data_IF_474566959562
#
_entry.id   IF_474566959562
#
_cell.length_a   1.000
_cell.length_b   1.000
_cell.length_c   1.000
_cell.angle_alpha   90.00
_cell.angle_beta   90.00
_cell.angle_gamma   90.00
#
_symmetry.space_group_name_H-M   'P 1'
#
loop_
_entity.id
_entity.type
_entity.pdbx_description
1 polymer ?
#
# COMPACT_ATOMS: atom_id res chain seq x y z
N UNK A 1 8.20 11.92 -4.73
CA UNK A 1 9.23 11.22 -5.53
C UNK A 1 10.32 10.81 -5.89
N UNK A 2 11.01 11.83 -6.14
CA UNK A 2 12.56 12.02 -6.27
C UNK A 2 13.10 11.63 -5.29
N UNK A 3 13.26 11.57 -3.92
CA UNK A 3 13.93 11.29 -3.11
C UNK A 3 13.75 9.78 -2.74
N UNK A 4 12.72 9.25 -2.74
CA UNK A 4 12.21 7.84 -2.88
C UNK A 4 12.70 7.16 -4.27
N UNK A 5 13.00 7.57 -5.40
CA UNK A 5 13.03 7.27 -6.12
C UNK A 5 14.94 7.21 -5.92
N UNK A 6 15.68 8.07 -5.52
CA UNK A 6 17.06 8.00 -5.69
C UNK A 6 17.64 6.97 -4.02
N UNK A 7 16.85 6.81 -3.13
CA UNK A 7 16.62 6.31 -2.02
C UNK A 7 16.67 4.96 -2.28
N UNK A 8 15.77 4.56 -3.43
CA UNK A 8 15.46 2.65 -4.31
C UNK A 8 16.96 2.70 -5.01
N UNK A 9 17.29 3.36 -5.81
CA UNK A 9 17.77 3.34 -6.49
C UNK A 9 19.70 3.21 -6.11
N UNK A 10 19.84 3.68 -4.65
CA UNK A 10 21.51 3.50 -3.78
C UNK A 10 20.88 2.19 -3.64
N UNK A 11 20.02 1.95 -2.64
CA UNK A 11 19.60 0.47 -2.45
C UNK A 11 19.85 -0.71 -2.73
N UNK A 12 19.21 -0.32 -4.68
CA UNK A 12 19.60 -0.94 -5.50
C UNK A 12 21.42 -1.35 -5.92
N UNK A 13 21.99 -0.01 -6.07
CA UNK A 13 23.52 -0.19 -5.64
C UNK A 13 24.45 -0.63 -4.85
N UNK A 14 23.95 -0.45 -3.74
CA UNK A 14 24.11 -0.77 -2.86
C UNK A 14 24.02 -2.60 -2.46
N UNK A 15 22.75 -3.51 -2.65
CA UNK A 15 22.30 -5.00 -3.04
C UNK A 15 23.56 -5.16 -3.68
N UNK A 16 23.51 -4.72 -5.28
CA UNK A 16 24.40 -5.09 -6.43
C UNK A 16 25.65 -5.48 -6.09
N UNK A 17 26.39 -5.14 -4.85
CA UNK A 17 27.72 -5.16 -4.53
C UNK A 17 28.03 -6.45 -3.63
N UNK A 18 26.74 -7.22 -3.21
CA UNK A 18 26.33 -8.29 -2.16
C UNK A 18 26.25 -9.61 -2.97
N UNK A 19 26.81 -10.88 -2.43
CA UNK A 19 26.85 -12.12 -3.13
C UNK A 19 25.62 -12.35 -2.30
N UNK A 20 24.70 -13.40 -2.98
CA UNK A 20 22.99 -13.35 -2.94
C UNK A 20 23.27 -14.80 -3.04
N UNK A 21 22.13 -15.42 -2.31
CA UNK A 21 21.51 -16.67 -2.60
C UNK A 21 19.98 -16.85 -2.72
N UNK A 22 19.37 -17.12 -3.77
CA UNK A 22 17.69 -17.15 -3.89
C UNK A 22 18.01 -18.41 -3.60
N UNK A 23 16.37 -18.77 -2.59
CA UNK A 23 15.97 -19.91 -2.83
C UNK A 23 14.37 -19.62 -3.22
N UNK A 24 13.28 -20.66 -4.40
CA UNK A 24 12.20 -20.48 -4.58
C UNK A 24 11.54 -20.78 -3.42
N UNK A 25 10.22 -20.49 -3.30
CA UNK A 25 9.62 -21.10 -2.31
C UNK A 25 8.31 -21.24 -2.82
N UNK A 26 8.09 -22.54 -2.93
CA UNK A 26 6.92 -23.45 -3.45
C UNK A 26 6.50 -23.05 -5.22
N UNK A 27 5.09 -23.06 -4.94
CA UNK A 27 4.45 -23.11 -6.35
C UNK A 27 3.94 -21.22 -6.27
N UNK A 28 4.50 -20.29 -5.27
CA UNK A 28 3.90 -18.70 -5.16
C UNK A 28 5.11 -17.93 -6.07
N UNK A 29 5.72 -18.61 -6.32
CA UNK A 29 6.55 -17.27 -7.79
C UNK A 29 7.48 -16.64 -6.74
N UNK A 30 7.50 -16.50 -5.46
CA UNK A 30 8.30 -15.88 -4.76
C UNK A 30 9.47 -16.76 -4.49
N UNK A 31 10.21 -15.53 -3.97
CA UNK A 31 11.78 -15.71 -3.57
C UNK A 31 12.23 -15.25 -2.49
N UNK A 32 12.83 -16.18 -1.46
CA UNK A 32 13.45 -16.03 -0.40
C UNK A 32 15.41 -16.22 -0.90
N UNK A 33 15.86 -14.30 -0.45
CA UNK A 33 16.90 -13.61 -0.74
C UNK A 33 17.64 -13.89 0.71
N UNK A 34 18.57 -14.39 0.73
CA UNK A 34 19.82 -14.44 1.72
C UNK A 34 21.03 -13.59 0.86
N UNK A 35 21.54 -12.81 1.67
CA UNK A 35 22.71 -12.08 1.22
C UNK A 35 24.16 -12.31 1.92
N UNK A 36 25.06 -12.39 1.49
CA UNK A 36 26.33 -12.14 2.44
C UNK A 36 26.87 -10.58 2.87
N UNK A 37 26.85 -10.29 4.29
CA UNK A 37 27.31 -8.87 4.55
C UNK A 37 28.31 -9.17 6.04
N UNK A 38 29.75 -8.98 5.48
CA UNK A 38 30.60 -8.67 6.41
C UNK A 38 30.69 -10.03 6.99
N UNK A 39 30.75 -11.21 6.10
CA UNK A 39 30.89 -12.34 6.45
C UNK A 39 29.57 -13.77 6.99
N UNK A 40 28.77 -12.56 7.56
CA UNK A 40 26.98 -13.08 8.19
C UNK A 40 26.18 -13.12 6.94
N UNK A 41 25.25 -14.51 7.02
CA UNK A 41 24.37 -14.63 6.55
C UNK A 41 23.06 -13.39 6.99
N UNK A 42 22.77 -12.49 5.83
CA UNK A 42 21.04 -11.72 6.34
C UNK A 42 20.52 -12.06 5.03
N UNK A 43 19.09 -13.07 6.23
CA UNK A 43 17.78 -13.33 5.42
C UNK A 43 17.19 -11.83 4.95
N UNK A 44 16.55 -11.76 3.85
CA UNK A 44 15.65 -10.53 3.18
C UNK A 44 14.44 -11.03 3.13
N UNK A 45 13.34 -9.93 3.19
CA UNK A 45 12.00 -9.96 2.91
C UNK A 45 11.79 -10.80 1.69
N UNK A 46 10.59 -11.60 1.64
CA UNK A 46 10.14 -12.58 0.66
C UNK A 46 10.08 -11.62 -0.71
N UNK A 47 10.56 -11.53 -1.85
CA UNK A 47 10.48 -10.27 -2.91
C UNK A 47 9.67 -11.58 -4.49
N UNK A 48 8.87 -10.61 -5.18
CA UNK A 48 8.17 -10.99 -6.19
C UNK A 48 9.19 -10.69 -7.22
N UNK A 49 9.91 -11.65 -7.50
CA UNK A 49 10.98 -11.23 -8.99
C UNK A 49 10.22 -10.66 -10.22
N UNK A 50 8.94 -11.37 -10.51
CA UNK A 50 8.15 -10.62 -11.38
C UNK A 50 8.05 -9.23 -11.75
N UNK A 51 8.23 -8.34 -10.46
CA UNK A 51 8.31 -7.18 -10.40
C UNK A 51 8.92 -6.12 -9.89
N UNK A 52 10.04 -6.55 -9.50
CA UNK A 52 11.05 -6.24 -9.24
C UNK A 52 12.38 -6.12 -10.12
N UNK A 53 12.66 -4.99 -10.18
CA UNK A 53 13.71 -4.56 -11.38
C UNK A 53 15.07 -4.21 -10.54
N UNK A 54 16.16 -5.15 -10.65
CA UNK A 54 17.34 -4.95 -9.51
C UNK A 54 18.27 -4.20 -10.40
N UNK A 55 18.25 -3.98 -11.83
CA UNK A 55 19.11 -3.23 -12.32
C UNK A 55 19.29 -1.64 -12.28
N UNK A 56 19.80 -0.67 -11.31
CA UNK A 56 19.69 0.67 -10.80
C UNK A 56 19.16 1.19 -12.01
N UNK A 57 19.87 1.42 -13.08
CA UNK A 57 19.96 2.14 -14.73
C UNK A 57 18.29 1.91 -15.37
N UNK A 58 17.47 0.32 -15.19
CA UNK A 58 16.84 -0.28 -15.87
C UNK A 58 15.72 0.47 -15.03
N UNK A 59 15.96 0.67 -13.21
CA UNK A 59 14.88 1.39 -12.80
C UNK A 59 14.59 2.71 -12.54
N UNK A 60 15.80 3.38 -12.82
CA UNK A 60 15.81 4.55 -13.10
C UNK A 60 14.92 5.36 -14.46
N UNK A 61 15.00 4.06 -15.59
CA UNK A 61 14.15 4.25 -16.65
C UNK A 61 13.36 4.30 -16.73
N UNK A 62 12.23 2.56 -15.81
CA UNK A 62 11.06 2.61 -15.25
C UNK A 62 10.35 3.85 -14.49
N UNK A 63 11.18 4.29 -13.18
CA UNK A 63 10.67 5.37 -12.90
C UNK A 63 10.19 6.70 -13.44
N UNK A 64 11.34 7.00 -14.20
CA UNK A 64 10.92 8.19 -15.44
C UNK A 64 9.45 7.71 -16.34
N UNK A 65 9.50 6.87 -16.68
CA UNK A 65 8.57 6.10 -16.96
C UNK A 65 7.15 5.97 -16.82
N UNK A 66 7.24 5.76 -15.10
CA UNK A 66 6.12 5.93 -14.50
C UNK A 66 5.42 7.77 -13.99
N UNK A 67 6.84 8.47 -13.41
CA UNK A 67 6.51 9.77 -13.31
C UNK A 67 5.95 10.64 -14.26
N UNK A 68 5.95 10.18 -15.96
CA UNK A 68 5.38 10.45 -17.10
C UNK A 68 3.98 10.17 -17.26
N UNK A 69 3.91 9.11 -16.84
CA UNK A 69 2.39 8.45 -16.28
C UNK A 69 1.48 8.88 -15.57
N UNK A 70 1.98 9.23 -14.36
CA UNK A 70 1.45 10.15 -13.35
C UNK A 70 1.43 11.46 -13.94
N UNK A 71 2.36 12.01 -14.40
CA UNK A 71 1.84 13.84 -14.77
C UNK A 71 0.77 13.55 -16.13
N UNK A 72 0.46 12.68 -16.69
CA UNK A 72 -0.74 12.37 -17.45
C UNK A 72 -1.49 12.32 -17.12
N UNK A 73 -1.95 11.46 -15.91
CA UNK A 73 -3.20 11.37 -15.22
C UNK A 73 -3.68 12.23 -14.07
N UNK A 74 -2.19 13.00 -13.97
CA UNK A 74 -2.93 14.24 -12.81
C UNK A 74 -3.25 15.43 -13.80
N UNK A 75 -2.79 15.43 -15.50
CA UNK A 75 -3.66 16.83 -16.13
C UNK A 75 -4.74 16.44 -16.69
N UNK A 76 -5.25 14.60 -16.43
CA UNK A 76 -6.69 14.41 -17.09
C UNK A 76 -7.77 14.64 -15.76
N UNK A 77 -7.50 14.63 -14.86
CA UNK A 77 -8.15 14.18 -13.37
C UNK A 77 -9.62 13.36 -13.70
N UNK A 78 -9.16 12.38 -14.58
CA UNK A 78 -10.80 11.77 -14.91
C UNK A 78 -10.11 10.27 -15.31
N UNK A 79 -10.79 9.43 -15.18
CA UNK A 79 -10.67 7.70 -15.69
C UNK A 79 -9.84 7.50 -17.21
N UNK A 80 -8.74 7.43 -17.65
CA UNK A 80 -7.99 6.97 -18.38
C UNK A 80 -9.03 5.84 -19.28
N UNK A 81 -8.73 5.86 -20.71
CA UNK A 81 -9.38 5.07 -21.28
C UNK A 81 -9.31 3.67 -21.36
N UNK A 82 -9.67 2.89 -22.00
CA UNK A 82 -9.83 1.75 -22.46
C UNK A 82 -8.47 0.63 -22.12
N UNK A 83 -8.37 1.42 -23.80
CA UNK A 83 -7.01 1.35 -24.30
C UNK A 83 -5.86 1.51 -23.81
N UNK A 84 -5.48 2.67 -22.81
CA UNK A 84 -4.55 3.20 -21.87
C UNK A 84 -4.30 2.28 -20.88
N UNK A 85 -5.44 1.72 -20.42
CA UNK A 85 -5.82 1.11 -18.98
C UNK A 85 -4.64 -0.23 -19.60
N UNK A 86 -5.39 -0.68 -20.91
CA UNK A 86 -4.50 -2.14 -21.52
C UNK A 86 -2.95 -1.96 -21.37
N UNK A 87 -2.56 -0.54 -22.34
CA UNK A 87 -1.25 -0.91 -22.39
C UNK A 87 -0.50 -0.78 -21.19
N UNK A 88 -0.94 0.36 -19.96
CA UNK A 88 -0.41 0.21 -18.87
C UNK A 88 0.08 -0.77 -17.84
N UNK A 89 -1.49 -1.62 -18.04
CA UNK A 89 -1.36 -3.26 -17.66
C UNK A 89 -0.67 -3.95 -17.65
N UNK A 90 -0.19 -4.19 -19.53
CA UNK A 90 0.39 -4.98 -20.36
C UNK A 90 1.89 -5.01 -20.12
N UNK A 91 2.40 -3.87 -19.30
CA UNK A 91 4.14 -3.66 -19.00
C UNK A 91 3.97 -3.82 -17.40
N UNK A 92 2.61 -3.67 -16.30
CA UNK A 92 2.70 -4.07 -15.47
C UNK A 92 3.66 -2.79 -14.83
N UNK A 93 4.29 -1.47 -15.30
CA UNK A 93 4.83 -0.64 -15.28
C UNK A 93 4.15 0.37 -13.45
N UNK A 94 3.00 0.69 -13.31
CA UNK A 94 2.97 0.74 -12.16
C UNK A 94 3.46 0.10 -10.90
N UNK A 95 3.03 -0.94 -10.74
CA UNK A 95 3.22 -2.09 -10.12
C UNK A 95 4.88 -2.13 -9.44
N UNK A 96 5.51 -2.67 -11.22
CA UNK A 96 7.05 -3.08 -10.85
C UNK A 96 7.53 -1.34 -10.75
N UNK A 97 7.39 -0.11 -10.64
CA UNK A 97 8.23 1.15 -10.10
C UNK A 97 7.31 1.09 -8.55
N UNK A 98 6.50 0.93 -8.37
CA UNK A 98 6.03 1.24 -6.94
C UNK A 98 6.74 0.24 -6.13
N UNK A 99 6.37 -1.03 -6.61
CA UNK A 99 7.24 -2.63 -5.88
C UNK A 99 8.72 -2.42 -5.38
N UNK A 100 9.33 -1.82 -6.67
CA UNK A 100 10.57 -2.02 -6.94
C UNK A 100 11.48 -0.73 -5.35
N UNK A 101 10.77 0.74 -5.75
CA UNK A 101 10.99 1.79 -4.79
C UNK A 101 10.89 1.25 -3.33
N UNK A 102 9.90 0.65 -3.07
CA UNK A 102 9.72 0.08 -1.63
C UNK A 102 10.41 -1.09 -1.22
N UNK A 103 10.93 -2.12 -2.09
CA UNK A 103 11.46 -2.86 -1.66
C UNK A 103 12.63 -3.35 -1.49
N UNK A 104 13.41 -2.56 -2.62
CA UNK A 104 14.92 -1.78 -2.19
C UNK A 104 15.50 -1.73 -1.66
N UNK A 105 14.67 -0.60 -0.56
CA UNK A 105 14.70 0.40 0.45
C UNK A 105 14.58 -1.37 1.74
N UNK A 106 13.91 -1.72 1.43
CA UNK A 106 13.45 -2.60 2.40
C UNK A 106 14.30 -3.83 2.61
N UNK A 107 15.09 -4.11 1.82
CA UNK A 107 16.11 -5.11 1.75
C UNK A 107 17.43 -4.51 2.26
N UNK A 108 17.40 -3.01 1.66
CA UNK A 108 18.71 -2.25 2.13
C UNK A 108 18.79 -2.06 4.06
N UNK A 109 17.40 -1.77 4.22
CA UNK A 109 17.35 -1.92 5.75
C UNK A 109 17.34 -3.23 6.83
N UNK A 110 16.62 -4.18 5.71
CA UNK A 110 16.93 -5.88 6.40
C UNK A 110 18.71 -5.84 6.85
N UNK A 111 19.40 -5.34 5.76
CA UNK A 111 21.15 -5.75 5.93
C UNK A 111 21.46 -4.47 7.47
N UNK A 112 20.96 -3.78 7.37
CA UNK A 112 21.32 -2.39 7.97
C UNK A 112 21.24 -2.29 9.42
N UNK A 113 19.79 -2.87 9.61
CA UNK A 113 18.90 -2.41 11.17
C UNK A 113 18.63 -3.51 11.28
N UNK A 114 18.52 -3.69 12.65
CA UNK A 114 17.43 -4.09 13.56
C UNK A 114 16.28 -5.10 13.17
N UNK A 115 16.06 -6.22 13.27
CA UNK A 115 14.50 -6.55 12.12
C UNK A 115 13.92 -5.53 12.93
N UNK A 116 13.10 -5.12 14.23
CA UNK A 116 12.36 -4.70 14.30
C UNK A 116 11.90 -3.04 14.08
N UNK A 117 13.58 -2.52 13.88
CA UNK A 117 13.23 -0.69 13.02
C UNK A 117 13.35 -1.03 11.57
N UNK A 118 13.94 -1.94 10.73
CA UNK A 118 13.73 -2.45 9.65
C UNK A 118 11.99 -2.74 9.10
N UNK A 119 11.52 -2.90 9.99
CA UNK A 119 9.91 -3.37 9.85
C UNK A 119 9.37 -1.73 10.35
N UNK A 120 9.74 -0.95 10.69
CA UNK A 120 8.99 0.42 11.50
C UNK A 120 9.26 0.95 10.46
N UNK A 121 10.51 1.40 9.75
CA UNK A 121 11.03 2.25 8.92
C UNK A 121 10.37 1.78 7.25
N UNK A 122 10.23 0.38 7.05
CA UNK A 122 9.65 0.25 6.17
C UNK A 122 7.92 0.68 6.00
N UNK A 123 7.23 0.80 6.63
CA UNK A 123 6.05 1.42 7.02
C UNK A 123 5.95 2.45 6.42
N UNK A 124 6.64 3.39 7.23
CA UNK A 124 7.21 4.72 7.14
C UNK A 124 7.24 5.25 5.87
N UNK A 125 7.82 4.17 5.28
CA UNK A 125 8.66 4.24 3.87
C UNK A 125 7.65 4.55 3.14
N UNK A 126 6.73 3.67 2.83
CA UNK A 126 5.35 3.35 2.16
C UNK A 126 3.87 4.70 2.26
N UNK A 127 4.37 4.42 3.60
CA UNK A 127 3.18 5.83 4.00
C UNK A 127 3.62 6.87 3.29
N UNK A 128 4.90 7.50 3.43
CA UNK A 128 5.68 8.26 2.65
C UNK A 128 5.75 8.65 1.24
N UNK A 129 5.58 7.31 0.41
CA UNK A 129 5.20 7.10 -0.78
C UNK A 129 3.97 7.31 -1.25
N UNK A 130 3.15 6.87 -0.88
CA UNK A 130 2.02 7.33 -0.91
C UNK A 130 1.21 8.35 -0.71
N UNK A 131 1.74 9.11 -0.01
CA UNK A 131 1.41 10.65 0.48
C UNK A 131 2.35 11.24 -0.65
N UNK A 132 2.96 11.17 -1.47
CA UNK A 132 4.10 12.15 -2.36
C UNK A 132 3.10 11.40 -3.75
N UNK A 133 2.83 10.28 -3.81
CA UNK A 133 2.54 9.74 -5.34
C UNK A 133 0.86 10.67 -5.11
N UNK A 134 0.02 10.16 -4.43
CA UNK A 134 -1.51 11.18 -4.13
C UNK A 134 -1.22 12.29 -4.20
N UNK A 135 -0.64 13.38 -3.44
CA UNK A 135 -0.19 14.59 -3.74
C UNK A 135 0.35 15.11 -5.20
N UNK A 136 1.36 13.88 -6.14
CA UNK A 136 1.70 14.18 -7.51
C UNK A 136 0.30 14.41 -8.45
N UNK A 137 -0.46 13.53 -8.00
CA UNK A 137 -1.73 13.38 -8.81
C UNK A 137 -3.03 14.65 -8.22
N UNK A 138 -2.44 15.52 -7.42
CA UNK A 138 -3.05 17.23 -7.43
C UNK A 138 -4.33 16.56 -6.24
N UNK A 139 -4.06 15.32 -5.55
CA UNK A 139 -4.97 15.20 -4.38
C UNK A 139 -4.11 15.75 -3.32
N UNK A 140 -5.17 16.17 -2.33
CA UNK A 140 -4.94 17.01 -1.27
C UNK A 140 -4.65 15.23 0.12
N UNK A 141 -3.41 15.32 0.83
CA UNK A 141 -2.92 14.73 1.41
C UNK A 141 -2.76 15.07 2.77
N UNK A 142 -2.95 14.44 4.06
CA UNK A 142 -3.10 14.71 5.30
C UNK A 142 -3.27 13.75 6.37
N UNK A 143 -1.99 13.53 7.25
CA UNK A 143 -2.24 12.48 8.35
C UNK A 143 -3.07 12.78 9.44
N UNK A 144 -4.18 12.32 10.28
CA UNK A 144 -4.54 13.15 11.36
C UNK A 144 -5.13 12.10 12.36
N UNK A 145 -5.11 12.67 13.15
CA UNK A 145 -5.39 11.74 14.78
C UNK A 145 -6.41 12.30 14.95
N UNK A 146 -7.70 11.41 14.98
CA UNK A 146 -9.28 12.27 15.41
C UNK A 146 -9.05 12.39 16.82
N UNK A 147 -9.78 13.12 17.44
CA UNK A 147 -10.48 13.10 18.81
C UNK A 147 -11.80 13.44 18.79
N UNK A 148 -12.70 12.29 18.41
CA UNK A 148 -14.13 12.79 18.33
C UNK A 148 -14.74 12.51 19.40
N UNK A 149 -15.75 13.31 19.91
CA UNK A 149 -16.84 13.24 21.00
C UNK A 149 -17.84 12.33 20.45
N UNK A 150 -18.73 11.31 21.34
CA UNK A 150 -20.06 10.62 20.98
C UNK A 150 -20.35 10.52 22.90
N UNK A 151 -21.95 10.26 22.39
CA UNK A 151 -22.48 10.51 23.71
C UNK A 151 -22.89 8.55 23.73
N UNK A 152 -22.68 8.37 25.14
CA UNK A 152 -22.83 6.72 25.87
C UNK A 152 -24.39 6.55 26.10
N UNK A 153 -24.29 5.70 25.55
CA UNK A 153 -25.87 4.55 25.88
C UNK A 153 -25.96 5.05 26.94
N UNK A 154 -25.28 5.63 28.25
CA UNK A 154 -25.87 6.45 29.79
C UNK A 154 -25.99 7.73 29.57
N UNK A 155 -26.24 8.41 28.46
CA UNK A 155 -26.32 10.07 28.20
C UNK A 155 -24.79 11.06 28.81
N UNK A 156 -23.85 10.15 28.83
CA UNK A 156 -22.70 10.65 29.14
C UNK A 156 -21.88 11.27 27.61
N UNK A 157 -20.90 12.37 27.71
CA UNK A 157 -20.02 12.43 26.49
C UNK A 157 -19.11 11.41 27.03
N UNK A 158 -18.11 10.38 25.87
CA UNK A 158 -16.90 10.74 25.50
C UNK A 158 -16.22 10.47 24.54
N UNK A 159 -14.47 9.85 24.58
CA UNK A 159 -14.00 10.60 23.46
C UNK A 159 -13.08 9.35 22.84
N UNK A 160 -13.63 9.20 21.69
CA UNK A 160 -12.84 8.43 20.61
C UNK A 160 -11.59 8.85 20.15
N UNK A 161 -10.37 8.36 20.26
CA UNK A 161 -9.53 8.74 19.78
C UNK A 161 -8.74 7.76 18.48
N UNK A 162 -8.34 7.81 17.31
CA UNK A 162 -7.73 6.72 16.14
C UNK A 162 -7.20 8.24 15.52
N UNK A 163 -5.87 7.54 15.27
CA UNK A 163 -4.55 7.95 14.27
C UNK A 163 -5.43 7.48 12.86
N UNK A 164 -5.52 7.77 12.05
CA UNK A 164 -5.38 7.19 10.78
C UNK A 164 -3.99 7.59 10.13
N UNK A 165 -3.87 6.91 8.68
CA UNK A 165 -2.55 7.06 8.08
C UNK A 165 -2.49 8.13 7.21
N UNK A 166 -4.00 8.56 6.88
CA UNK A 166 -4.05 9.57 5.51
C UNK A 166 -5.57 9.98 5.53
N UNK A 167 -6.19 11.31 5.19
CA UNK A 167 -7.50 11.46 4.85
C UNK A 167 -6.86 12.20 3.80
N UNK A 168 -7.87 11.67 2.47
CA UNK A 168 -7.19 12.45 0.92
C UNK A 168 -9.13 13.22 0.52
N UNK A 169 -8.63 13.96 -0.41
CA UNK A 169 -9.86 14.99 -1.42
C UNK A 169 -9.04 15.33 -1.90
N UNK A 170 -10.10 15.27 -3.18
CA UNK A 170 -9.95 16.70 -4.43
C UNK A 170 -9.75 17.65 -3.90
N UNK A 171 -8.47 18.34 -3.88
CA UNK A 171 -7.86 19.54 -2.97
C UNK A 171 -7.51 19.10 -2.00
N UNK A 172 -8.22 20.62 -0.99
CA UNK A 172 -7.28 20.75 0.16
C UNK A 172 -8.22 19.76 0.95
N UNK A 173 -7.36 19.16 2.26
CA UNK A 173 -8.41 18.48 2.77
C UNK A 173 -8.78 19.52 4.50
N UNK A 174 -10.50 19.23 4.40
CA UNK A 174 -10.92 20.06 5.11
C UNK A 174 -11.23 19.45 6.31
N UNK A 175 -10.79 18.01 6.59
CA UNK A 175 -10.99 17.51 8.14
C UNK A 175 -10.18 18.08 8.69
N UNK A 176 -10.64 18.41 10.39
CA UNK A 176 -9.60 18.36 11.33
C UNK A 176 -9.80 17.49 12.27
N UNK A 177 -8.60 17.25 13.45
CA UNK A 177 -8.72 16.57 14.67
C UNK A 177 -10.42 16.26 15.12
N UNK A 178 -10.78 17.20 15.17
CA UNK A 178 -12.55 17.25 15.69
C UNK A 178 -13.81 16.91 15.04
N UNK A 179 -13.40 16.81 13.59
CA UNK A 179 -14.55 16.66 12.66
C UNK A 179 -13.40 15.76 11.48
N UNK A 180 -14.43 15.41 10.93
CA UNK A 180 -14.62 14.40 9.20
C UNK A 180 -14.77 14.64 8.48
N UNK A 181 -14.46 15.49 7.27
CA UNK A 181 -15.49 15.80 6.47
C UNK A 181 -15.85 14.69 6.02
N UNK A 182 -17.31 14.50 5.02
CA UNK A 182 -18.16 13.65 4.93
C UNK A 182 -17.54 13.52 3.21
N UNK A 183 -17.17 14.29 2.83
CA UNK A 183 -17.00 14.01 1.46
C UNK A 183 -15.70 13.78 1.03
N UNK A 184 -14.43 13.28 2.11
CA UNK A 184 -13.53 12.83 2.19
C UNK A 184 -13.38 11.59 2.33
N UNK A 185 -11.70 11.32 2.28
CA UNK A 185 -12.33 9.51 2.17
C UNK A 185 -10.55 8.96 3.43
N UNK A 186 -10.95 8.32 4.20
CA UNK A 186 -10.20 7.71 5.30
C UNK A 186 -9.09 6.91 4.59
N UNK A 187 -7.74 6.62 4.70
CA UNK A 187 -6.68 5.73 3.75
C UNK A 187 -6.03 4.84 4.64
N UNK A 188 -5.80 3.58 4.80
CA UNK A 188 -5.36 2.27 5.72
C UNK A 188 -4.16 2.33 4.66
N UNK A 189 -3.08 2.52 5.16
CA UNK A 189 -1.73 2.14 4.30
C UNK A 189 -1.01 0.96 5.35
N UNK A 190 -0.76 -0.21 4.84
CA UNK A 190 0.01 -1.42 5.43
C UNK A 190 0.76 -1.85 4.22
N UNK A 191 1.85 -2.20 4.99
CA UNK A 191 2.80 -3.44 3.72
C UNK A 191 2.51 -4.38 4.18
N UNK A 192 1.43 -4.72 4.64
CA UNK A 192 0.93 -6.24 4.34
C UNK A 192 -0.58 -6.51 5.21
N UNK A 193 -1.52 -7.56 4.44
CA UNK A 193 -3.00 -7.14 5.15
C UNK A 193 -3.11 -7.80 5.84
N UNK A 194 -1.87 -8.96 5.94
CA UNK A 194 -1.87 -9.74 7.34
C UNK A 194 -3.01 -9.28 8.71
N UNK A 195 -3.01 -9.48 9.62
CA UNK A 195 -4.57 -9.32 10.69
C UNK A 195 -4.73 -7.77 10.71
N UNK A 196 -4.48 -6.86 9.49
CA UNK A 196 -4.80 -5.56 9.61
C UNK A 196 -6.37 -5.28 9.31
N UNK A 197 -6.61 -6.23 8.42
CA UNK A 197 -8.42 -6.10 7.63
C UNK A 197 -9.09 -6.23 9.22
N UNK A 198 -8.97 -7.14 9.99
CA UNK A 198 -9.87 -6.27 11.19
C UNK A 198 -9.89 -5.28 11.82
N UNK A 199 -8.89 -4.62 11.95
CA UNK A 199 -8.53 -3.13 12.27
C UNK A 199 -9.43 -2.37 11.54
N UNK A 200 -8.92 -2.31 10.14
CA UNK A 200 -9.48 -1.58 9.31
C UNK A 200 -10.79 -1.15 9.19
N UNK A 201 -11.40 -2.23 9.23
CA UNK A 201 -13.10 -2.63 9.01
C UNK A 201 -13.41 -2.28 10.63
N UNK A 202 -12.91 -2.32 11.59
CA UNK A 202 -13.46 -1.98 13.16
C UNK A 202 -12.74 -0.15 13.46
N UNK A 203 -12.14 0.43 12.64
CA UNK A 203 -11.66 1.74 12.20
C UNK A 203 -12.77 2.38 11.61
N UNK A 204 -12.95 1.45 10.65
CA UNK A 204 -14.51 2.05 9.90
C UNK A 204 -15.83 2.31 10.31
N UNK A 205 -15.84 1.84 11.33
CA UNK A 205 -17.42 1.13 12.20
C UNK A 205 -17.03 2.47 12.94
N UNK A 206 -16.18 1.95 13.74
CA UNK A 206 -16.02 2.95 14.58
C UNK A 206 -16.45 4.90 14.35
N UNK A 207 -15.17 5.29 13.35
CA UNK A 207 -15.53 6.51 12.58
C UNK A 207 -16.95 6.82 11.99
N UNK A 208 -17.75 5.21 11.29
CA UNK A 208 -19.03 5.81 11.36
C UNK A 208 -19.90 6.29 12.51
N UNK A 209 -19.79 4.95 13.59
CA UNK A 209 -20.41 5.47 14.82
C UNK A 209 -20.17 6.79 15.59
N UNK A 210 -19.06 7.83 15.27
CA UNK A 210 -19.35 8.79 16.46
C UNK A 210 -19.76 9.66 15.45
N UNK A 211 -19.01 9.75 14.38
CA UNK A 211 -19.58 10.66 13.19
C UNK A 211 -21.00 10.97 12.88
N UNK A 212 -21.97 9.86 13.06
CA UNK A 212 -23.20 9.29 12.69
C UNK A 212 -23.39 9.50 11.03
N UNK A 213 -22.80 9.25 10.47
CA UNK A 213 -23.07 9.46 9.14
C UNK A 213 -21.48 8.54 8.45
N UNK A 214 -21.72 7.60 6.71
CA UNK A 214 -21.31 6.94 6.09
C UNK A 214 -19.82 7.24 6.05
N UNK A 215 -18.82 6.62 6.18
CA UNK A 215 -17.44 7.38 6.15
C UNK A 215 -16.62 6.05 4.82
N UNK A 216 -16.05 6.65 3.92
CA UNK A 216 -15.20 5.91 2.94
C UNK A 216 -14.09 5.75 3.16
N UNK A 217 -13.83 4.71 3.26
CA UNK A 217 -12.65 3.90 3.46
C UNK A 217 -12.28 3.07 2.66
N UNK A 218 -10.48 3.16 2.26
CA UNK A 218 -9.88 2.76 1.34
C UNK A 218 -8.56 2.03 2.06
N UNK A 219 -8.28 0.62 1.52
CA UNK A 219 -7.24 0.60 2.30
C UNK A 219 -5.72 0.30 1.16
N UNK A 220 -4.83 0.32 1.17
CA UNK A 220 -3.73 0.16 0.34
C UNK A 220 -2.35 -0.78 1.02
N UNK A 221 -2.33 -1.92 0.15
CA UNK A 221 -0.78 -2.80 0.31
C UNK A 221 0.03 -2.75 -0.34
N UNK A 222 1.36 -2.87 0.54
CA UNK A 222 2.42 -2.87 -0.49
C UNK A 222 2.46 -4.33 -1.38
N UNK A 223 2.09 -5.33 0.38
CA UNK A 223 1.97 -6.79 -0.60
C UNK A 223 0.98 -7.71 0.04
N UNK A 224 1.02 -9.07 0.25
CA UNK A 224 0.33 -9.95 0.90
C UNK A 224 0.83 -11.17 1.29
N UNK A 225 2.03 -10.96 1.31
CA UNK A 225 3.44 -12.07 2.22
C UNK A 225 3.70 -11.89 3.07
N UNK A 226 3.92 -12.89 4.08
CA UNK A 226 4.69 -13.01 4.94
C UNK A 226 5.63 -14.47 4.88
N UNK A 227 6.88 -14.19 5.47
CA UNK A 227 7.98 -15.37 5.77
C UNK A 227 7.28 -16.03 6.86
N UNK A 228 7.45 -17.02 6.83
CA UNK A 228 7.07 -18.27 7.57
C UNK A 228 8.70 -19.32 7.88
N UNK A 229 9.09 -18.81 9.15
CA UNK A 229 10.35 -19.42 8.95
C UNK A 229 11.37 -18.67 8.49
N UNK A 230 12.29 -19.93 7.97
CA UNK A 230 13.44 -19.53 6.97
C UNK A 230 13.51 -19.82 5.53
N UNK A 231 12.65 -20.89 5.29
CA UNK A 231 12.20 -21.58 4.18
C UNK A 231 10.74 -21.78 3.70
N UNK A 232 9.96 -20.79 3.96
CA UNK A 232 8.72 -20.91 3.49
C UNK A 232 8.15 -19.26 3.72
N UNK A 233 7.70 -18.68 2.69
CA UNK A 233 6.11 -18.39 2.60
C UNK A 233 4.70 -18.38 3.33
N UNK A 234 4.28 -17.54 3.20
CA UNK A 234 2.93 -17.59 3.36
C UNK A 234 2.02 -16.17 2.62
N UNK A 235 0.86 -16.12 2.41
CA UNK A 235 -0.14 -15.36 1.67
C UNK A 235 -0.49 -14.88 3.11
N UNK A 236 -1.25 -13.85 3.60
CA UNK A 236 -1.79 -13.35 4.68
C UNK A 236 -2.68 -13.17 4.78
N UNK A 237 -3.29 -12.77 3.37
CA UNK A 237 -4.91 -12.70 3.18
C UNK A 237 -5.93 -13.80 3.49
N UNK A 238 -6.76 -13.89 3.95
CA UNK A 238 -7.60 -14.94 4.40
C UNK A 238 -9.31 -14.84 4.50
N UNK A 239 -9.57 -15.22 2.90
CA UNK A 239 -10.86 -14.62 2.70
C UNK A 239 -12.10 -15.08 3.02
N UNK A 240 -12.00 -16.11 4.16
CA UNK A 240 -13.03 -16.27 5.05
C UNK A 240 -13.33 -15.41 5.94
N UNK A 241 -12.27 -14.67 6.36
CA UNK A 241 -12.37 -13.62 7.55
C UNK A 241 -12.64 -12.16 6.86
N UNK A 242 -12.12 -12.22 6.28
CA UNK A 242 -12.37 -11.27 5.05
C UNK A 242 -13.87 -10.58 4.46
N UNK A 243 -14.46 -11.97 4.40
CA UNK A 243 -16.26 -12.32 3.59
C UNK A 243 -16.67 -12.09 5.18
N UNK A 244 -16.33 -12.10 6.05
CA UNK A 244 -17.04 -12.15 7.58
C UNK A 244 -16.96 -10.76 7.79
N UNK A 245 -16.14 -10.25 7.25
CA UNK A 245 -16.06 -8.54 8.03
C UNK A 245 -16.79 -7.75 7.20
N UNK A 246 -16.70 -8.10 5.73
CA UNK A 246 -18.08 -7.27 4.61
C UNK A 246 -18.99 -7.67 4.83
N UNK A 247 -19.46 -8.72 5.46
CA UNK A 247 -20.88 -9.28 5.29
C UNK A 247 -21.35 -8.16 6.88
N UNK A 248 -20.34 -8.21 7.76
CA UNK A 248 -20.37 -7.59 9.12
C UNK A 248 -20.83 -6.50 8.85
N UNK A 249 -19.30 -5.44 8.41
CA UNK A 249 -19.34 -4.16 8.75
C UNK A 249 -19.92 -3.71 7.47
N UNK A 250 -19.94 -4.45 5.94
CA UNK A 250 -20.31 -3.90 4.83
C UNK A 250 -18.67 -3.34 4.22
N UNK A 251 -18.65 -3.40 3.33
CA UNK A 251 -17.32 -3.47 2.40
C UNK A 251 -16.31 -1.78 2.74
N UNK A 252 -15.63 -1.95 2.14
CA UNK A 252 -14.83 -1.30 2.17
C UNK A 252 -14.83 -0.04 0.65
N UNK A 253 -14.81 1.03 0.73
CA UNK A 253 -14.78 1.41 -0.51
C UNK A 253 -13.61 1.25 -1.51
N UNK A 254 -12.57 0.69 -1.22
CA UNK A 254 -11.35 -0.19 -2.37
C UNK A 254 -10.91 -0.73 -1.32
N UNK A 255 -10.70 -1.56 -1.39
CA UNK A 255 -8.75 -2.59 -1.85
C UNK A 255 -7.71 -2.70 -2.32
N UNK A 256 -6.86 -1.88 -2.29
CA UNK A 256 -5.63 -1.59 -3.45
C UNK A 256 -4.53 -2.52 -3.14
N UNK A 257 -3.53 -3.32 -4.00
CA UNK A 257 -2.39 -4.03 -3.29
C UNK A 257 -1.45 -2.81 -5.02
N UNK A 258 0.02 -3.18 -4.63
CA UNK A 258 0.71 -2.92 -5.43
C UNK A 258 1.58 -4.65 -5.58
N UNK A 259 1.58 -5.60 -4.95
CA UNK A 259 1.79 -6.94 -5.01
C UNK A 259 0.60 -7.68 -4.49
N UNK A 260 -0.07 -7.76 -5.53
CA UNK A 260 -1.49 -8.67 -5.12
C UNK A 260 -1.43 -10.49 -4.48
N UNK A 261 -2.46 -10.48 -3.91
CA UNK A 261 -2.62 -11.96 -3.33
C UNK A 261 -3.05 -13.19 -4.84
N UNK A 262 -2.29 -13.94 -5.16
CA UNK A 262 -2.73 -14.87 -6.46
C UNK A 262 -4.15 -14.82 -6.92
N UNK A 263 -5.26 -14.64 -6.19
CA UNK A 263 -6.96 -15.01 -6.14
C UNK A 263 -7.39 -13.50 -6.42
N UNK A 264 -6.39 -12.69 -6.21
CA UNK A 264 -7.60 -11.18 -6.59
C UNK A 264 -8.45 -11.76 -7.51
N UNK A 265 -7.81 -11.94 -8.95
CA UNK A 265 -8.89 -11.97 -9.52
C UNK A 265 -10.16 -13.02 -9.44
N UNK A 266 -10.26 -13.69 -8.79
CA UNK A 266 -11.29 -14.68 -8.45
C UNK A 266 -12.45 -14.07 -7.61
N UNK A 267 -13.52 -14.69 -8.08
CA UNK A 267 -15.00 -14.51 -7.47
C UNK A 267 -15.30 -14.98 -6.09
N UNK A 268 -15.55 -14.48 -5.05
CA UNK A 268 -16.23 -12.77 -5.16
C UNK A 268 -15.14 -11.98 -4.85
N UNK A 269 -13.57 -11.94 -4.70
CA UNK A 269 -12.98 -11.68 -4.35
C UNK A 269 -12.82 -10.46 -5.57
N UNK A 270 -12.90 -10.46 -7.02
CA UNK A 270 -12.35 -9.46 -7.40
C UNK A 270 -13.65 -7.95 -7.56
N UNK A 271 -14.26 -7.92 -7.05
CA UNK A 271 -15.39 -7.22 -6.40
C UNK A 271 -14.64 -6.00 -5.66
N UNK A 272 -13.68 -6.80 -4.35
CA UNK A 272 -13.44 -6.05 -3.45
C UNK A 272 -11.72 -5.67 -3.76
N UNK A 273 -11.21 -6.95 -4.43
CA UNK A 273 -9.52 -6.48 -4.32
C UNK A 273 -9.12 -5.66 -5.66
N UNK A 274 -8.11 -5.00 -5.58
CA UNK A 274 -7.88 -4.26 -6.70
C UNK A 274 -6.84 -4.03 -6.86
N UNK A 275 -6.05 -3.74 -7.92
CA UNK A 275 -4.55 -3.34 -8.18
C UNK A 275 -4.38 -2.02 -8.00
N UNK A 276 -3.34 -1.50 -7.88
CA UNK A 276 -2.56 0.10 -8.39
C UNK A 276 -2.86 0.56 -9.15
N UNK A 277 -3.19 -0.14 -10.57
CA UNK A 277 -3.34 0.42 -11.92
C UNK A 277 -5.16 0.96 -12.10
N UNK A 278 -6.04 0.04 -10.90
CA UNK A 278 -7.48 0.08 -10.93
C UNK A 278 -7.71 1.24 -10.31
N UNK A 279 -6.94 1.71 -8.97
CA UNK A 279 -6.77 2.98 -8.46
C UNK A 279 -6.40 4.21 -9.02
N UNK A 280 -5.00 4.16 -9.78
CA UNK A 280 -4.34 5.27 -10.25
C UNK A 280 -5.43 5.59 -11.36
N UNK A 281 -5.49 4.70 -12.40
CA UNK A 281 -6.21 5.15 -13.90
C UNK A 281 -7.57 4.92 -13.55
N UNK A 282 -8.30 4.72 -13.22
CA UNK A 282 -9.92 4.54 -12.91
C UNK A 282 -10.15 5.10 -11.68
N UNK A 283 -10.04 4.42 -10.65
CA UNK A 283 -10.92 4.36 -9.22
C UNK A 283 -10.74 5.39 -8.18
N UNK A 284 -9.81 6.24 -8.65
CA UNK A 284 -9.62 7.56 -7.57
C UNK A 284 -10.63 8.38 -8.31
N UNK A 285 -11.14 8.28 -9.40
CA UNK A 285 -11.77 9.09 -10.43
C UNK A 285 -13.22 8.78 -10.44
N UNK A 286 -13.57 8.03 -10.07
CA UNK A 286 -15.26 7.23 -10.30
C UNK A 286 -15.61 6.58 -8.69
N UNK A 287 -14.83 6.28 -8.02
CA UNK A 287 -15.32 5.42 -7.10
C UNK A 287 -14.61 6.10 -5.95
N UNK A 288 -13.66 6.28 -5.61
CA UNK A 288 -12.98 7.15 -4.21
C UNK A 288 -13.81 8.46 -4.10
N UNK A 289 -13.33 9.14 -5.21
CA UNK A 289 -13.82 10.31 -5.15
C UNK A 289 -15.56 10.55 -6.20
#
# INVERSE_FOLDING_TARGET
MAEARDRAAASLKFLAQLTSTDIAVGQSGLILRTVQLGGVDVSLRPLNPALLIENPADYLAAMTEFEELISEVAEQHEPMTASRVAEVRATNAISRALYTTIQAQGFAMDCLLPANQSRKNFGMRFEELMEHLLASLGIGCKPITFGLTYQTAAGSEAKFSNQVDLVIAKGIVKSTPKQLDPSEVVVSLKTSSKDRFAKIFLDQEMLRFVTGQPVKVIAMFHNDVQRAGTTKTGWTFVAGNFAAYVERFGPLTGVYYVDPPPHINREPWSKYLRTFDDLLLCDLWTQVF
#
